data_IF_089360175435
#
_entry.id   IF_089360175435
#
_cell.length_a   1.000
_cell.length_b   1.000
_cell.length_c   1.000
_cell.angle_alpha   90.00
_cell.angle_beta   90.00
_cell.angle_gamma   90.00
#
_symmetry.space_group_name_H-M   'P 1'
#
loop_
_entity.id
_entity.type
_entity.pdbx_description
1 polymer ?
#
# COMPACT_ATOMS: atom_id res chain seq x y z
N UNK A 1 3.32 -17.09 -18.98
CA UNK A 1 2.06 -16.58 -17.37
C UNK A 1 2.64 -15.11 -17.29
N UNK A 2 3.27 -14.86 -17.55
CA UNK A 2 4.26 -13.44 -16.85
C UNK A 2 3.77 -12.05 -17.31
N UNK A 3 3.38 -12.01 -18.59
CA UNK A 3 2.33 -11.13 -18.84
C UNK A 3 0.97 -10.94 -18.72
N UNK A 4 -0.10 -11.85 -18.03
CA UNK A 4 -1.16 -11.74 -17.15
C UNK A 4 -0.75 -11.39 -15.51
N UNK A 5 0.18 -11.43 -15.24
CA UNK A 5 0.62 -11.21 -13.98
C UNK A 5 1.16 -9.64 -13.81
N UNK A 6 1.61 -8.97 -15.22
CA UNK A 6 2.01 -7.54 -15.68
C UNK A 6 0.88 -6.98 -15.52
N UNK A 7 -0.32 -7.02 -16.43
CA UNK A 7 -1.64 -6.65 -16.68
C UNK A 7 -2.53 -6.21 -15.46
N UNK A 8 -2.77 -7.77 -14.45
CA UNK A 8 -3.39 -7.62 -13.54
C UNK A 8 -2.76 -6.87 -12.37
N UNK A 9 -1.29 -6.62 -12.39
CA UNK A 9 -0.76 -5.62 -11.72
C UNK A 9 -0.93 -4.25 -11.55
N UNK A 10 -0.32 -4.04 -13.23
CA UNK A 10 -0.86 -2.39 -13.60
C UNK A 10 -2.16 -2.43 -13.51
N UNK A 11 -2.98 -3.02 -13.33
CA UNK A 11 -4.57 -2.77 -13.11
C UNK A 11 -5.22 -2.58 -11.44
N UNK A 12 -4.58 -3.00 -11.21
CA UNK A 12 -4.26 -2.87 -9.10
C UNK A 12 -4.03 -2.12 -9.10
N UNK A 13 -2.70 -1.59 -9.52
CA UNK A 13 -2.09 -0.45 -9.38
C UNK A 13 -3.04 1.29 -9.91
N UNK A 14 -3.44 0.53 -10.92
CA UNK A 14 -4.38 2.37 -11.86
C UNK A 14 -5.45 2.28 -10.49
N UNK A 15 -6.06 1.34 -10.22
CA UNK A 15 -7.64 1.71 -9.79
C UNK A 15 -7.00 1.81 -8.57
N UNK A 16 -6.56 1.39 -7.63
CA UNK A 16 -5.88 2.35 -6.37
C UNK A 16 -5.31 3.41 -6.61
N UNK A 17 -4.62 3.89 -7.17
CA UNK A 17 -3.69 5.11 -7.61
C UNK A 17 -5.57 6.15 -8.14
N UNK A 18 -6.33 5.45 -8.53
CA UNK A 18 -7.39 6.30 -8.88
C UNK A 18 -8.62 6.43 -8.01
N UNK A 19 -8.38 5.64 -7.07
CA UNK A 19 -9.35 5.39 -5.79
C UNK A 19 -8.47 5.90 -4.49
N UNK A 20 -7.26 6.25 -4.40
CA UNK A 20 -6.60 7.29 -3.42
C UNK A 20 -6.45 8.75 -3.99
N UNK A 21 -6.66 9.35 -5.31
CA UNK A 21 -6.55 9.95 -6.16
C UNK A 21 -8.59 10.77 -5.58
N UNK A 22 -9.48 10.40 -6.14
CA UNK A 22 -10.33 10.56 -5.82
C UNK A 22 -10.85 10.90 -4.54
N UNK A 23 -10.00 10.06 -2.96
CA UNK A 23 -10.75 10.29 -1.95
C UNK A 23 -9.60 11.77 -1.29
N UNK A 24 -8.74 12.02 -1.90
CA UNK A 24 -8.14 13.09 -2.42
C UNK A 24 -8.79 14.28 -2.07
N UNK A 25 -9.42 14.44 -3.25
CA UNK A 25 -10.53 15.39 -4.09
C UNK A 25 -11.26 15.55 -3.18
N UNK A 26 -12.06 14.54 -2.78
CA UNK A 26 -13.63 14.46 -1.97
C UNK A 26 -13.24 15.16 -0.72
N UNK A 27 -12.10 14.91 -0.10
CA UNK A 27 -11.19 15.63 1.45
C UNK A 27 -10.84 17.38 0.92
N UNK A 28 -10.79 17.53 -0.32
CA UNK A 28 -10.67 19.00 -0.36
C UNK A 28 -8.99 18.79 -0.23
N UNK A 29 -8.38 17.90 -0.29
CA UNK A 29 -6.86 17.44 -0.02
C UNK A 29 -6.13 17.96 -1.74
N UNK A 30 -6.14 18.27 -2.82
CA UNK A 30 -5.90 18.48 -4.12
C UNK A 30 -3.72 17.99 -4.15
N UNK A 31 -3.07 19.18 -3.58
CA UNK A 31 -2.37 18.65 -2.96
C UNK A 31 -1.90 17.06 -2.94
N UNK A 32 -2.30 16.25 -2.23
CA UNK A 32 -2.13 15.03 -2.05
C UNK A 32 -2.01 14.23 -3.60
N UNK A 33 -3.11 14.84 -4.55
CA UNK A 33 -3.17 14.12 -5.61
C UNK A 33 -1.71 13.61 -6.69
N UNK A 34 -0.76 14.46 -6.64
CA UNK A 34 0.88 13.80 -7.26
C UNK A 34 1.43 12.78 -6.24
N UNK A 35 1.01 12.21 -4.86
CA UNK A 35 1.53 11.42 -4.17
C UNK A 35 1.03 10.03 -3.90
N UNK A 36 -0.49 10.33 -4.37
CA UNK A 36 -1.05 9.21 -4.55
C UNK A 36 -1.20 8.26 -5.70
N UNK A 37 -0.53 9.36 -7.22
CA UNK A 37 0.00 9.09 -8.21
C UNK A 37 1.13 8.15 -7.77
N UNK A 38 2.50 8.58 -7.63
CA UNK A 38 3.95 8.27 -7.25
C UNK A 38 4.06 6.92 -6.64
N UNK A 39 2.87 7.07 -5.57
CA UNK A 39 3.24 5.79 -4.60
C UNK A 39 3.24 3.87 -4.95
N UNK A 40 1.68 4.34 -5.82
CA UNK A 40 0.92 2.71 -6.21
C UNK A 40 2.49 2.99 -7.69
N UNK A 41 2.98 3.50 -8.51
CA UNK A 41 4.42 3.15 -9.25
C UNK A 41 5.09 2.83 -8.83
N UNK A 42 5.86 2.99 -7.26
CA UNK A 42 6.86 2.57 -6.14
C UNK A 42 6.15 1.05 -5.93
N UNK A 43 5.37 1.01 -5.80
CA UNK A 43 4.75 -0.79 -5.56
C UNK A 43 5.28 -1.50 -6.84
N UNK A 44 4.49 -1.10 -7.50
CA UNK A 44 4.70 -1.77 -9.14
C UNK A 44 6.27 -2.00 -9.26
N UNK A 45 7.35 -1.56 -8.75
CA UNK A 45 8.91 -2.13 -9.09
C UNK A 45 9.02 -2.77 -7.82
N UNK A 46 8.02 -3.83 -7.25
CA UNK A 46 8.53 -4.28 -5.96
C UNK A 46 7.40 -6.08 -6.95
N UNK A 47 6.98 -5.71 -7.36
CA UNK A 47 5.70 -6.90 -8.52
C UNK A 47 6.67 -8.00 -8.54
N UNK A 48 7.80 -7.95 -8.77
CA UNK A 48 8.70 -9.24 -8.81
C UNK A 48 9.37 -9.92 -8.57
N UNK A 49 9.11 -9.30 -6.72
CA UNK A 49 8.95 -10.22 -5.67
C UNK A 49 8.36 -11.14 -4.93
N UNK A 50 7.05 -10.40 -5.51
CA UNK A 50 6.02 -11.94 -5.04
C UNK A 50 4.59 -11.34 -4.66
N UNK A 51 3.80 -11.90 -4.67
CA UNK A 51 2.39 -11.47 -4.50
C UNK A 51 2.13 -10.23 -3.23
N UNK A 52 2.81 -10.86 -2.26
CA UNK A 52 2.54 -10.76 -0.66
C UNK A 52 3.51 -9.37 -0.81
N UNK A 53 4.99 -9.14 -1.07
CA UNK A 53 5.26 -7.84 -1.15
C UNK A 53 4.96 -6.45 -1.46
N UNK A 54 4.17 -7.48 -2.75
CA UNK A 54 3.35 -6.42 -3.56
C UNK A 54 2.11 -5.57 -3.05
N UNK A 55 1.24 -6.63 -1.88
CA UNK A 55 0.44 -6.05 -1.29
C UNK A 55 0.79 -5.14 0.01
N UNK A 56 2.15 -5.75 0.51
CA UNK A 56 2.43 -4.90 1.41
C UNK A 56 2.53 -3.95 1.33
N UNK A 57 3.40 -3.25 0.22
CA UNK A 57 3.89 -2.00 0.11
C UNK A 57 3.00 -1.15 -0.76
N UNK A 58 1.63 -1.81 -1.38
CA UNK A 58 0.68 -0.91 -1.74
C UNK A 58 -0.15 -0.38 -0.54
N UNK A 59 -0.20 -1.44 0.59
CA UNK A 59 -1.08 -0.98 1.51
C UNK A 59 -0.08 -0.43 2.71
N UNK A 60 0.93 -0.51 2.82
CA UNK A 60 2.31 0.29 4.08
C UNK A 60 2.09 2.36 3.03
N UNK A 61 2.01 2.11 1.90
CA UNK A 61 2.04 3.15 1.14
C UNK A 61 0.69 4.09 1.29
N UNK A 62 -0.72 3.57 1.43
CA UNK A 62 -1.38 3.95 1.67
C UNK A 62 -1.69 4.77 3.39
N UNK A 63 -1.36 3.37 3.90
CA UNK A 63 -1.21 3.81 5.83
C UNK A 63 -0.26 5.19 6.22
N UNK A 64 0.60 5.51 5.37
CA UNK A 64 1.46 5.98 5.16
C UNK A 64 0.62 7.91 4.47
N UNK A 65 0.03 7.78 3.78
CA UNK A 65 -0.83 8.78 3.06
C UNK A 65 -1.86 8.91 4.17
N UNK A 66 -2.59 7.83 4.54
CA UNK A 66 -3.68 8.05 5.80
C UNK A 66 -2.90 8.69 7.17
N UNK A 67 -1.95 8.55 7.47
CA UNK A 67 -1.02 8.97 8.40
C UNK A 67 -0.83 10.31 8.13
N UNK A 68 -0.22 10.65 7.09
CA UNK A 68 0.47 12.34 6.03
C UNK A 68 -1.43 13.02 6.86
N UNK A 69 -2.42 12.79 5.78
CA UNK A 69 -3.34 13.13 5.94
C UNK A 69 -3.95 13.43 6.87
N UNK A 70 -4.01 12.34 7.66
CA UNK A 70 -4.46 12.67 8.98
C UNK A 70 -3.50 13.70 10.52
N UNK A 71 -2.18 13.78 9.91
CA UNK A 71 -1.27 14.57 10.78
C UNK A 71 -1.52 15.90 10.30
N UNK A 72 -1.85 16.76 8.93
CA UNK A 72 -2.10 17.31 8.42
C UNK A 72 -3.98 18.34 8.90
N UNK A 73 -4.61 17.39 8.83
CA UNK A 73 -5.84 17.74 8.85
C UNK A 73 -6.71 17.50 10.17
N UNK A 74 -6.59 16.44 10.61
CA UNK A 74 -6.50 16.65 12.50
C UNK A 74 -5.69 15.93 13.01
N UNK A 75 -5.09 16.16 13.42
CA UNK A 75 -3.54 15.39 14.46
C UNK A 75 -4.08 14.76 15.96
N UNK A 76 -5.10 15.58 16.59
CA UNK A 76 -6.14 14.40 17.74
C UNK A 76 -6.25 13.32 17.32
N UNK A 77 -6.49 12.74 15.87
CA UNK A 77 -7.09 11.74 15.39
C UNK A 77 -6.36 10.84 15.54
N UNK A 78 -4.79 11.04 15.38
CA UNK A 78 -3.80 10.37 15.61
C UNK A 78 -3.79 9.57 17.16
N UNK A 79 -4.19 10.05 17.98
CA UNK A 79 -4.21 9.93 19.17
C UNK A 79 -5.02 8.95 19.99
N UNK A 80 -6.06 8.23 18.91
CA UNK A 80 -7.39 7.56 18.53
C UNK A 80 -6.79 6.16 18.46
N UNK A 81 -6.36 5.35 19.33
CA UNK A 81 -5.27 4.38 19.04
C UNK A 81 -6.53 3.05 18.49
N UNK A 82 -7.86 3.04 19.05
CA UNK A 82 -8.85 2.27 17.79
C UNK A 82 -8.98 2.55 16.53
N UNK A 83 -8.65 3.39 15.81
CA UNK A 83 -8.50 3.83 14.44
C UNK A 83 -7.48 3.38 14.06
N UNK A 84 -6.50 3.23 14.39
CA UNK A 84 -5.08 2.68 14.06
C UNK A 84 -4.84 1.46 14.24
N UNK A 85 -5.31 0.91 15.14
CA UNK A 85 -5.46 -0.72 15.40
C UNK A 85 -5.43 -1.68 14.59
N UNK A 86 -6.66 -1.47 13.80
CA UNK A 86 -6.67 -2.27 12.83
C UNK A 86 -6.27 -2.12 11.23
N UNK A 87 -6.20 -0.95 11.32
CA UNK A 87 -4.96 -0.79 9.90
C UNK A 87 -3.52 -0.99 9.75
N UNK A 88 -2.89 -1.56 11.51
CA UNK A 88 -1.18 -1.75 11.73
C UNK A 88 -1.84 -2.48 12.01
N UNK A 89 -3.05 -3.83 12.70
CA UNK A 89 -2.89 -5.43 12.78
C UNK A 89 -2.88 -5.36 11.24
N UNK A 90 -3.40 -5.33 9.71
CA UNK A 90 -3.25 -5.87 8.64
C UNK A 90 -2.48 -5.69 8.11
N UNK A 91 -1.41 -4.51 8.65
CA UNK A 91 -0.15 -4.36 7.94
C UNK A 91 0.94 -5.24 8.39
N UNK A 92 0.58 -5.53 10.23
CA UNK A 92 1.28 -6.14 10.58
C UNK A 92 1.23 -7.61 9.74
N UNK A 93 0.11 -8.11 9.11
CA UNK A 93 -0.10 -9.84 8.89
C UNK A 93 0.30 -9.62 7.27
N UNK A 94 0.43 -8.48 6.49
CA UNK A 94 1.11 -8.62 5.32
C UNK A 94 2.14 -8.41 5.38
N UNK A 95 3.20 -8.07 6.30
CA UNK A 95 4.65 -7.89 6.90
C UNK A 95 4.73 -9.70 6.93
N UNK A 96 4.28 -10.23 7.48
CA UNK A 96 4.03 -11.75 8.18
C UNK A 96 4.07 -12.45 6.93
N UNK A 97 2.90 -12.22 6.14
CA UNK A 97 3.00 -12.70 4.45
C UNK A 97 4.13 -12.79 3.82
N UNK A 98 4.80 -11.72 3.84
CA UNK A 98 5.86 -11.07 3.46
C UNK A 98 6.73 -11.95 3.79
N UNK A 99 7.11 -12.11 5.05
CA UNK A 99 8.35 -12.57 5.89
C UNK A 99 7.95 -14.26 5.62
N UNK A 100 7.12 -15.03 5.60
CA UNK A 100 6.80 -16.28 5.29
C UNK A 100 7.46 -16.13 3.51
N UNK A 101 7.02 -15.45 2.95
CA UNK A 101 7.14 -15.77 1.47
C UNK A 101 8.51 -16.03 0.83
N UNK A 102 9.19 -15.43 2.13
CA UNK A 102 11.09 -15.22 1.85
C UNK A 102 11.44 -16.64 2.23
N UNK A 103 11.14 -17.04 3.41
CA UNK A 103 11.72 -18.39 4.10
C UNK A 103 11.16 -19.30 3.47
N UNK A 104 10.43 -20.00 2.77
CA UNK A 104 10.16 -20.46 1.50
C UNK A 104 10.34 -20.47 0.58
N UNK A 105 11.60 -19.42 0.03
CA UNK A 105 12.06 -19.20 -1.37
C UNK A 105 13.47 -19.69 -0.82
N UNK A 106 13.72 -18.96 0.21
CA UNK A 106 15.28 -19.39 1.14
C UNK A 106 15.28 -20.91 0.92
N UNK A 107 14.52 -21.78 1.44
CA UNK A 107 14.62 -23.15 1.54
C UNK A 107 14.30 -23.85 -0.04
N UNK A 108 13.74 -23.02 -0.94
CA UNK A 108 13.92 -23.85 -2.33
C UNK A 108 15.26 -23.16 -3.05
N UNK A 109 16.09 -22.98 -2.30
CA UNK A 109 17.34 -22.47 -3.07
C UNK A 109 18.82 -23.50 -2.58
N UNK A 110 19.21 -24.62 -3.49
CA UNK A 110 20.35 -25.32 -2.68
C UNK A 110 21.55 -24.27 -2.93
#
# INVERSE_FOLDING_TARGET
MQRRRVAVGLLITGLFAVSLSFGAVQQGAAWFIPLTLVLPVSAYLFRGWGIWPYFCVLYGESLALRLLFTLVTDPAALRNFGQWSWPLMMFALLLLGTWLDRQKTQETTP
#
